data_IF_738749699433
#
_entry.id   IF_738749699433
#
_cell.length_a   1.000
_cell.length_b   1.000
_cell.length_c   1.000
_cell.angle_alpha   90.00
_cell.angle_beta   90.00
_cell.angle_gamma   90.00
#
_symmetry.space_group_name_H-M   'P 1'
#
loop_
_entity.id
_entity.type
_entity.pdbx_description
1 polymer ?
#
# COMPACT_ATOMS: atom_id res chain seq x y z
N UNK A 1 -30.42 12.99 -5.61
CA UNK A 1 -30.26 14.54 -4.64
C UNK A 1 -29.02 14.64 -5.77
N UNK A 2 -29.54 15.62 -6.25
CA UNK A 2 -28.10 16.56 -7.86
C UNK A 2 -27.21 17.49 -6.67
N UNK A 3 -26.17 17.51 -5.98
CA UNK A 3 -25.51 17.87 -5.44
C UNK A 3 -25.19 19.58 -6.16
N UNK A 4 -25.16 19.07 -7.31
CA UNK A 4 -24.67 20.22 -8.46
C UNK A 4 -25.74 20.37 -9.51
N UNK A 5 -26.78 21.40 -9.78
CA UNK A 5 -27.85 22.39 -10.86
C UNK A 5 -26.57 22.64 -11.93
N UNK A 6 -27.05 22.16 -12.89
CA UNK A 6 -26.45 22.77 -14.15
C UNK A 6 -24.72 23.56 -13.87
N UNK A 7 -24.28 22.54 -13.88
CA UNK A 7 -22.78 22.81 -14.29
C UNK A 7 -21.99 22.90 -15.33
N UNK A 8 -21.65 23.75 -15.98
CA UNK A 8 -21.69 24.40 -17.42
C UNK A 8 -20.03 24.62 -16.81
N UNK A 9 -18.95 23.53 -16.93
CA UNK A 9 -17.20 24.04 -17.16
C UNK A 9 -17.49 23.67 -18.64
N UNK A 10 -16.32 24.51 -19.35
CA UNK A 10 -15.76 23.81 -20.47
C UNK A 10 -14.21 22.96 -19.77
N UNK A 11 -14.75 21.84 -20.10
CA UNK A 11 -13.46 20.99 -19.75
C UNK A 11 -12.31 20.66 -20.90
N UNK A 12 -12.69 20.95 -22.13
CA UNK A 12 -12.10 20.48 -23.23
C UNK A 12 -11.36 21.85 -23.32
N UNK A 13 -11.44 23.39 -23.39
CA UNK A 13 -10.94 24.32 -23.74
C UNK A 13 -9.66 24.51 -22.28
N UNK A 14 -9.87 23.94 -21.05
CA UNK A 14 -9.21 23.59 -20.64
C UNK A 14 -8.25 22.69 -20.41
N UNK A 15 -8.26 21.51 -20.97
CA UNK A 15 -7.43 20.08 -21.30
C UNK A 15 -6.31 20.27 -21.26
N UNK A 16 -6.05 21.17 -22.06
CA UNK A 16 -4.22 21.66 -21.80
C UNK A 16 -3.41 21.93 -20.42
N UNK A 17 -4.13 22.94 -19.56
CA UNK A 17 -3.75 22.76 -18.30
C UNK A 17 -3.78 21.50 -17.34
N UNK A 18 -4.85 20.37 -17.75
CA UNK A 18 -4.56 19.21 -17.22
C UNK A 18 -3.28 18.27 -17.61
N UNK A 19 -3.75 18.26 -19.04
CA UNK A 19 -2.24 17.36 -19.82
C UNK A 19 -1.00 18.04 -18.84
N UNK A 20 -0.43 19.27 -18.86
CA UNK A 20 0.82 20.11 -18.65
C UNK A 20 0.91 20.07 -16.99
N UNK A 21 0.13 20.21 -15.80
CA UNK A 21 -0.22 19.32 -14.81
C UNK A 21 0.35 17.93 -14.95
N UNK A 22 -0.35 17.20 -15.80
CA UNK A 22 -0.14 15.29 -15.73
C UNK A 22 1.28 15.42 -15.82
N UNK A 23 1.74 16.11 -16.68
CA UNK A 23 3.17 16.07 -17.27
C UNK A 23 4.10 16.35 -16.63
N UNK A 24 4.26 17.61 -15.37
CA UNK A 24 4.87 18.10 -14.32
C UNK A 24 4.78 17.05 -13.77
N UNK A 25 3.74 16.54 -12.76
CA UNK A 25 3.54 15.06 -11.88
C UNK A 25 4.72 13.93 -12.59
N UNK A 26 4.86 13.48 -13.81
CA UNK A 26 5.13 12.63 -14.39
C UNK A 26 6.85 13.09 -14.35
N UNK A 27 7.23 14.41 -15.24
CA UNK A 27 8.89 14.41 -14.74
C UNK A 27 9.21 14.59 -13.11
N UNK A 28 8.11 14.96 -12.35
CA UNK A 28 8.46 15.29 -11.04
C UNK A 28 9.02 13.48 -10.51
N UNK A 29 7.96 12.87 -10.45
CA UNK A 29 7.88 11.67 -10.19
C UNK A 29 9.23 10.86 -10.80
N UNK A 30 8.95 11.03 -12.05
CA UNK A 30 10.39 9.62 -12.92
C UNK A 30 11.65 10.55 -12.99
N UNK A 31 11.88 11.83 -12.06
CA UNK A 31 13.11 12.23 -12.11
C UNK A 31 13.53 11.80 -10.42
N UNK A 32 13.06 11.88 -9.94
CA UNK A 32 12.64 11.40 -8.41
C UNK A 32 13.38 9.59 -8.50
N UNK A 33 12.58 9.01 -8.91
CA UNK A 33 13.15 7.65 -9.51
C UNK A 33 14.36 7.37 -10.30
N UNK A 34 15.17 8.34 -10.97
CA UNK A 34 16.14 8.18 -11.51
C UNK A 34 17.31 8.26 -10.19
N UNK A 35 16.90 9.85 -9.62
CA UNK A 35 17.92 10.30 -8.57
C UNK A 35 17.99 9.11 -7.84
N UNK A 36 17.19 8.38 -6.73
CA UNK A 36 16.97 7.60 -6.28
C UNK A 36 17.57 6.00 -6.64
N UNK A 37 18.15 6.14 -7.89
CA UNK A 37 18.26 4.47 -8.71
C UNK A 37 17.37 3.75 -9.10
N UNK A 38 15.98 4.00 -8.89
CA UNK A 38 14.99 2.71 -8.97
C UNK A 38 13.66 3.01 -8.10
N UNK A 39 13.04 2.11 -8.02
CA UNK A 39 12.03 2.24 -7.10
C UNK A 39 12.55 0.87 -5.74
N UNK A 40 12.18 1.63 -4.98
CA UNK A 40 12.36 0.78 -3.87
C UNK A 40 11.39 -0.66 -3.66
N UNK A 41 11.77 -1.54 -3.69
CA UNK A 41 10.89 -2.69 -3.46
C UNK A 41 11.13 -3.52 -2.19
N UNK A 42 10.01 -3.56 -1.50
CA UNK A 42 10.12 -4.40 -0.15
C UNK A 42 10.84 -5.86 0.04
N UNK A 43 10.52 -6.37 0.95
CA UNK A 43 11.30 -7.74 1.20
C UNK A 43 10.33 -8.64 0.65
N UNK A 44 9.21 -8.42 -0.11
CA UNK A 44 8.29 -9.34 -0.54
C UNK A 44 9.14 -9.67 -2.03
N UNK A 45 9.74 -8.50 -2.50
CA UNK A 45 10.84 -8.55 -4.01
C UNK A 45 12.15 -9.16 -4.26
N UNK A 46 12.84 -8.64 -3.20
CA UNK A 46 14.00 -8.95 -2.44
C UNK A 46 14.28 -9.83 -1.84
N UNK A 47 13.86 -10.67 -1.20
CA UNK A 47 13.86 -11.27 -0.18
C UNK A 47 14.70 -10.43 0.68
N UNK A 48 14.03 -11.03 2.08
CA UNK A 48 14.76 -10.53 3.55
C UNK A 48 13.91 -10.95 4.91
N UNK A 49 14.37 -10.60 5.96
CA UNK A 49 13.64 -10.17 7.77
C UNK A 49 13.31 -8.99 7.42
N UNK A 50 11.99 -8.95 8.31
CA UNK A 50 11.32 -8.00 8.90
C UNK A 50 11.02 -8.30 10.43
N UNK A 51 11.91 -7.63 11.24
CA UNK A 51 11.26 -8.13 12.81
C UNK A 51 10.58 -6.76 13.52
N UNK A 52 9.30 -7.02 13.85
CA UNK A 52 8.82 -5.90 14.45
C UNK A 52 9.29 -6.04 15.88
N UNK A 53 9.90 -5.11 16.12
CA UNK A 53 9.99 -4.81 17.95
C UNK A 53 9.44 -3.97 18.64
N UNK A 54 8.98 -4.61 19.71
CA UNK A 54 8.24 -2.89 20.94
C UNK A 54 9.69 -3.25 21.58
N UNK A 55 10.09 -1.68 22.19
CA UNK A 55 10.51 -1.45 22.91
C UNK A 55 9.59 -0.52 24.43
N UNK A 56 10.27 -0.59 25.62
CA UNK A 56 9.02 -0.71 27.03
C UNK A 56 9.19 1.07 26.99
N UNK A 57 9.67 1.81 25.95
CA UNK A 57 9.96 3.31 26.18
C UNK A 57 10.23 3.56 24.99
N UNK A 58 10.64 4.76 24.83
CA UNK A 58 11.05 5.59 23.26
C UNK A 58 11.86 4.60 22.27
N UNK A 59 11.29 4.11 21.32
CA UNK A 59 12.16 2.82 21.04
C UNK A 59 14.37 4.22 20.90
N UNK A 60 15.43 3.60 20.87
CA UNK A 60 16.85 4.27 20.95
C UNK A 60 17.26 3.95 19.34
N UNK A 61 16.38 4.42 18.26
CA UNK A 61 16.67 4.06 17.02
C UNK A 61 18.15 4.13 16.26
N UNK A 62 18.74 5.42 16.84
CA UNK A 62 20.36 5.45 16.88
C UNK A 62 21.15 4.31 17.32
N UNK A 63 20.73 3.82 18.62
CA UNK A 63 21.62 2.55 18.80
C UNK A 63 21.09 1.90 18.36
N UNK A 64 20.10 1.26 17.85
CA UNK A 64 20.40 0.18 16.90
C UNK A 64 20.56 0.06 16.01
N UNK A 65 21.15 1.36 14.76
CA UNK A 65 21.23 1.48 14.15
C UNK A 65 22.94 1.22 14.63
N UNK A 66 23.47 1.79 14.97
CA UNK A 66 24.69 1.64 15.70
C UNK A 66 25.21 0.14 15.83
N UNK A 67 24.28 -0.78 16.97
CA UNK A 67 24.70 -1.83 16.92
C UNK A 67 24.23 -2.53 15.51
N UNK A 68 23.40 -2.92 14.66
CA UNK A 68 23.50 -3.33 13.74
C UNK A 68 25.09 -2.65 12.26
N UNK A 69 24.92 -2.04 12.55
CA UNK A 69 26.37 -1.52 12.28
C UNK A 69 27.80 -2.14 12.21
N UNK A 70 27.91 -1.95 13.54
CA UNK A 70 28.57 -3.05 14.65
C UNK A 70 29.00 -4.50 14.39
N UNK A 71 27.43 -4.78 14.00
CA UNK A 71 27.43 -6.46 13.78
C UNK A 71 27.66 -6.94 12.22
N UNK A 72 27.85 -5.97 11.10
CA UNK A 72 28.38 -5.86 9.72
C UNK A 72 26.83 -6.16 9.16
N UNK A 73 26.01 -5.29 9.89
CA UNK A 73 24.33 -5.15 8.90
C UNK A 73 24.19 -4.00 8.32
N UNK A 74 24.95 -3.57 7.98
CA UNK A 74 24.92 -1.76 7.56
C UNK A 74 23.77 -1.77 6.30
N UNK A 75 23.23 -2.90 5.67
CA UNK A 75 22.08 -2.39 4.70
C UNK A 75 20.59 -2.83 5.83
N UNK A 76 20.88 -2.81 6.79
CA UNK A 76 19.42 -2.59 7.66
C UNK A 76 18.43 -1.41 7.50
N UNK A 77 17.58 -1.56 7.36
CA UNK A 77 16.16 -0.49 7.16
C UNK A 77 15.88 -0.51 8.71
N UNK A 78 15.78 0.92 9.39
CA UNK A 78 15.00 0.81 10.80
C UNK A 78 13.97 2.02 10.70
N UNK A 79 12.80 1.99 10.75
CA UNK A 79 11.29 2.49 11.09
C UNK A 79 10.96 2.40 11.88
N UNK A 80 10.88 3.31 12.63
CA UNK A 80 9.76 3.68 13.56
C UNK A 80 8.21 3.56 13.44
N UNK A 81 7.40 2.89 14.12
CA UNK A 81 6.21 2.80 13.78
C UNK A 81 5.60 4.10 15.31
N UNK A 82 5.31 4.98 14.06
CA UNK A 82 4.75 6.32 15.42
C UNK A 82 3.15 6.31 14.31
N UNK A 83 2.18 5.86 15.71
CA UNK A 83 0.87 5.87 15.32
C UNK A 83 0.16 7.21 15.91
N UNK A 84 -0.14 7.94 15.28
CA UNK A 84 -0.37 9.04 16.07
C UNK A 84 -1.59 9.42 16.87
N UNK A 85 -2.48 8.20 16.72
CA UNK A 85 -3.92 7.28 17.67
C UNK A 85 -3.69 6.39 18.39
N UNK A 86 -2.67 6.12 18.99
CA UNK A 86 -2.11 5.03 19.64
C UNK A 86 -0.85 5.54 20.59
N UNK A 87 -1.03 5.41 22.06
CA UNK A 87 0.34 5.73 22.59
C UNK A 87 0.94 3.95 22.53
N UNK A 88 0.46 3.32 22.45
CA UNK A 88 1.36 1.88 22.33
C UNK A 88 2.32 1.76 21.79
N UNK A 89 1.42 2.14 20.43
CA UNK A 89 2.75 2.00 18.73
C UNK A 89 3.73 3.13 19.08
N UNK A 90 3.72 4.14 19.51
CA UNK A 90 5.11 5.04 19.41
C UNK A 90 6.19 4.15 19.89
N UNK A 91 6.07 2.78 20.63
CA UNK A 91 7.61 2.12 21.02
C UNK A 91 8.11 1.04 20.12
N UNK A 92 7.35 0.99 19.14
CA UNK A 92 7.36 -0.14 17.86
C UNK A 92 8.33 -0.01 16.52
N UNK A 93 9.15 -0.50 16.29
CA UNK A 93 10.11 -0.05 15.33
C UNK A 93 9.98 -1.42 14.51
N UNK A 94 10.28 -1.18 13.13
CA UNK A 94 10.84 -2.47 12.17
C UNK A 94 12.01 -2.15 11.77
N UNK A 95 12.52 -3.90 11.85
CA UNK A 95 13.73 -3.52 11.44
C UNK A 95 14.04 -4.50 10.26
N UNK A 96 14.18 -4.13 8.91
CA UNK A 96 15.04 -4.57 7.98
C UNK A 96 16.08 -5.52 7.54
N UNK A 97 16.37 -6.54 7.10
CA UNK A 97 17.31 -6.97 6.87
C UNK A 97 17.52 -7.84 5.55
N UNK A 98 18.10 -6.96 4.49
CA UNK A 98 17.99 -7.60 3.25
C UNK A 98 18.93 -8.87 3.18
N UNK A 99 18.42 -10.31 2.58
CA UNK A 99 19.02 -11.63 2.90
C UNK A 99 20.04 -11.79 1.53
N UNK A 100 21.58 -11.80 1.90
CA UNK A 100 22.38 -11.89 0.58
C UNK A 100 22.01 -12.91 -0.16
N UNK A 101 22.75 -13.34 -1.23
CA UNK A 101 22.78 -14.74 -1.91
C UNK A 101 23.50 -15.04 -1.78
N UNK A 102 22.85 -16.63 -0.64
CA UNK A 102 24.07 -17.68 -0.06
C UNK A 102 23.63 -17.89 0.89
N UNK A 103 22.73 -17.16 2.16
CA UNK A 103 22.17 -17.41 2.83
C UNK A 103 21.83 -18.66 2.95
N UNK A 104 22.07 -19.77 3.75
CA UNK A 104 21.40 -21.31 3.47
C UNK A 104 20.06 -21.49 4.55
N UNK A 105 20.04 -20.22 5.78
CA UNK A 105 19.32 -20.39 6.86
C UNK A 105 18.02 -19.30 6.70
N UNK A 106 16.74 -19.52 6.09
CA UNK A 106 15.84 -18.41 5.80
C UNK A 106 16.07 -17.26 7.26
N UNK A 107 15.79 -18.38 8.75
CA UNK A 107 15.76 -17.51 9.90
C UNK A 107 17.28 -16.76 10.74
N UNK A 108 18.25 -17.29 9.56
CA UNK A 108 19.94 -16.50 10.01
C UNK A 108 19.55 -14.81 10.06
N UNK A 109 18.87 -14.35 9.12
CA UNK A 109 18.55 -13.02 9.67
C UNK A 109 18.04 -12.16 10.65
N UNK A 110 16.80 -13.42 11.14
CA UNK A 110 16.06 -13.11 12.35
C UNK A 110 17.04 -13.16 13.38
N UNK A 111 17.63 -14.28 13.48
CA UNK A 111 18.68 -14.76 14.78
C UNK A 111 19.74 -13.36 14.78
N UNK A 112 20.77 -12.80 13.44
CA UNK A 112 21.36 -11.78 13.77
C UNK A 112 21.24 -10.42 14.04
N UNK A 113 19.74 -10.12 13.90
CA UNK A 113 18.62 -8.92 14.42
C UNK A 113 18.68 -9.19 15.62
N UNK A 114 18.54 -10.76 16.41
CA UNK A 114 17.64 -10.81 17.61
C UNK A 114 18.98 -10.37 18.56
N UNK A 115 20.20 -11.02 18.08
CA UNK A 115 21.54 -10.95 18.81
C UNK A 115 21.55 -9.77 18.76
N UNK A 116 22.05 -8.78 17.92
CA UNK A 116 22.27 -7.86 18.34
C UNK A 116 21.81 -6.47 19.02
N UNK A 117 20.01 -7.18 19.06
CA UNK A 117 19.17 -6.45 20.09
C UNK A 117 19.76 -6.82 21.67
N UNK A 118 19.85 -7.93 21.66
CA UNK A 118 19.94 -8.89 22.83
C UNK A 118 21.53 -8.02 23.60
N UNK A 119 22.03 -8.18 22.77
CA UNK A 119 24.04 -7.23 23.21
C UNK A 119 23.50 -5.74 23.42
N UNK A 120 22.57 -5.58 22.44
CA UNK A 120 22.83 -3.56 22.96
C UNK A 120 21.81 -3.61 24.29
N UNK A 121 20.60 -4.25 24.43
CA UNK A 121 19.42 -3.70 25.30
C UNK A 121 19.07 -4.67 25.82
N UNK A 122 19.92 -5.81 25.50
CA UNK A 122 19.42 -7.01 26.46
C UNK A 122 20.03 -7.18 28.79
N UNK A 123 19.16 -7.47 29.28
CA UNK A 123 19.32 -7.25 30.66
C UNK A 123 20.43 -8.30 31.29
N UNK A 124 21.51 -8.47 30.37
CA UNK A 124 22.45 -9.59 30.44
C UNK A 124 23.27 -9.49 31.30
N UNK A 125 23.29 -8.59 32.94
CA UNK A 125 23.98 -8.15 33.88
C UNK A 125 23.56 -9.31 34.73
N UNK A 126 22.62 -10.22 34.52
CA UNK A 126 22.24 -10.82 35.88
C UNK A 126 22.14 -12.26 35.33
N UNK A 127 22.15 -12.88 33.74
CA UNK A 127 22.03 -14.25 33.93
C UNK A 127 20.58 -15.07 33.94
N UNK A 128 19.65 -14.10 34.39
CA UNK A 128 18.44 -14.45 34.22
C UNK A 128 17.50 -14.37 32.61
N UNK A 129 16.81 -15.34 32.74
CA UNK A 129 15.68 -15.47 31.27
C UNK A 129 14.58 -14.40 31.52
N UNK A 130 14.92 -13.35 30.56
CA UNK A 130 14.07 -12.58 29.63
C UNK A 130 12.03 -12.90 29.86
N UNK A 131 11.21 -12.30 30.92
CA UNK A 131 10.05 -12.44 31.31
C UNK A 131 8.99 -12.44 29.49
N UNK A 132 9.65 -11.26 29.31
CA UNK A 132 9.25 -10.71 28.06
C UNK A 132 9.19 -11.27 26.39
N UNK A 133 10.38 -12.32 26.69
CA UNK A 133 10.56 -13.14 25.61
C UNK A 133 10.31 -14.48 25.90
N UNK A 134 10.02 -15.11 27.14
CA UNK A 134 9.66 -16.44 27.18
C UNK A 134 8.30 -17.19 26.14
N UNK A 135 8.27 -17.93 25.94
CA UNK A 135 6.95 -18.95 25.42
C UNK A 135 6.07 -19.00 26.68
N UNK A 136 4.64 -19.44 25.94
CA UNK A 136 4.08 -19.96 27.74
C UNK A 136 4.45 -21.43 27.66
N UNK A 137 4.59 -22.21 26.89
CA UNK A 137 5.71 -23.79 27.14
C UNK A 137 6.88 -23.78 27.83
N UNK A 138 7.63 -22.73 27.63
CA UNK A 138 8.76 -22.64 28.10
C UNK A 138 8.52 -22.04 29.96
N UNK A 139 8.00 -21.30 30.27
CA UNK A 139 7.56 -20.84 31.21
C UNK A 139 6.95 -21.88 31.97
N UNK A 140 5.66 -22.23 31.31
CA UNK A 140 5.00 -23.92 32.07
C UNK A 140 6.37 -25.00 32.35
N UNK A 141 7.28 -25.19 31.68
CA UNK A 141 7.76 -26.41 32.01
C UNK A 141 9.08 -25.80 33.17
N UNK A 142 9.15 -24.88 33.48
CA UNK A 142 10.12 -24.02 33.98
C UNK A 142 9.31 -24.19 35.49
N UNK A 143 8.19 -23.54 35.64
CA UNK A 143 7.22 -23.53 36.80
C UNK A 143 7.21 -25.23 37.21
N UNK A 144 6.96 -25.83 36.11
CA UNK A 144 6.42 -27.20 36.90
C UNK A 144 7.79 -27.97 37.11
N UNK A 145 9.31 -27.71 36.76
CA UNK A 145 9.99 -28.23 37.28
C UNK A 145 10.76 -27.97 38.13
N UNK A 146 10.63 -26.61 39.35
CA UNK A 146 10.62 -25.64 40.60
C UNK A 146 9.84 -25.87 40.89
N UNK A 147 8.41 -26.09 40.52
CA UNK A 147 6.73 -26.12 41.32
C UNK A 147 7.09 -25.39 42.67
N UNK A 148 7.21 -24.00 42.57
CA UNK A 148 7.13 -22.81 43.33
C UNK A 148 5.76 -22.88 44.53
N UNK A 149 4.40 -23.48 44.08
CA UNK A 149 3.21 -23.48 44.64
C UNK A 149 3.20 -25.33 45.65
N UNK A 150 4.17 -26.13 45.23
CA UNK A 150 4.29 -26.92 46.20
C UNK A 150 3.63 -28.22 45.62
N UNK A 151 2.81 -28.17 44.40
CA UNK A 151 1.78 -29.12 43.95
C UNK A 151 1.99 -30.81 43.27
N UNK A 152 3.19 -30.72 43.62
CA UNK A 152 4.01 -32.20 43.66
C UNK A 152 4.06 -32.69 41.78
N UNK A 153 3.19 -34.36 41.86
CA UNK A 153 3.20 -34.82 40.58
C UNK A 153 1.57 -34.39 39.86
N UNK A 154 0.51 -33.58 39.87
CA UNK A 154 -0.46 -32.77 39.84
C UNK A 154 -0.14 -31.20 39.25
N UNK A 155 1.24 -30.70 39.38
CA UNK A 155 1.64 -29.49 38.66
C UNK A 155 1.63 -29.52 37.74
N UNK A 156 1.77 -30.55 36.13
CA UNK A 156 1.96 -29.49 35.07
C UNK A 156 0.62 -28.84 34.28
N UNK A 157 -1.02 -29.70 34.25
CA UNK A 157 -1.98 -28.29 33.60
C UNK A 157 -2.01 -27.48 35.08
N UNK A 158 -1.81 -27.23 35.93
CA UNK A 158 -2.29 -26.16 36.34
C UNK A 158 -0.95 -24.68 36.15
N UNK A 159 0.19 -25.65 36.16
CA UNK A 159 1.32 -24.62 35.39
C UNK A 159 1.20 -24.23 34.13
N UNK A 160 0.68 -25.04 33.41
CA UNK A 160 0.39 -24.75 31.91
C UNK A 160 -0.68 -23.39 31.85
N UNK A 161 -2.17 -23.74 32.63
CA UNK A 161 -2.75 -22.98 32.20
C UNK A 161 -2.26 -21.16 33.02
N UNK A 162 -1.62 -21.57 34.31
CA UNK A 162 -0.84 -20.30 34.93
C UNK A 162 -0.12 -19.66 34.17
N UNK A 163 1.06 -20.12 32.85
CA UNK A 163 1.76 -19.55 32.58
C UNK A 163 1.16 -19.22 31.13
N UNK A 164 -0.30 -20.06 30.60
CA UNK A 164 -0.34 -18.85 29.65
C UNK A 164 -1.83 -17.69 30.31
N UNK A 165 -2.13 -17.84 31.27
CA UNK A 165 -2.91 -16.72 32.22
C UNK A 165 -1.33 -15.96 32.18
N UNK A 166 -0.54 -15.82 32.47
CA UNK A 166 0.82 -14.88 32.87
C UNK A 166 1.11 -14.35 31.60
N UNK A 167 1.00 -14.77 30.40
CA UNK A 167 1.66 -14.77 28.99
C UNK A 167 0.43 -13.97 28.07
N UNK A 168 -0.59 -14.59 28.44
CA UNK A 168 -1.93 -13.91 27.67
C UNK A 168 -2.25 -12.15 28.50
N UNK A 169 -1.65 -12.24 29.67
CA UNK A 169 -2.26 -10.74 30.42
C UNK A 169 -0.46 -10.32 29.95
N UNK A 170 0.48 -10.67 29.89
CA UNK A 170 1.33 -9.66 29.20
C UNK A 170 0.89 -9.30 27.77
N UNK A 171 0.63 -10.18 26.96
CA UNK A 171 0.12 -9.94 25.58
C UNK A 171 -0.99 -9.35 25.12
N UNK A 172 -1.94 -9.28 26.15
CA UNK A 172 -3.01 -8.21 25.79
C UNK A 172 -3.36 -7.20 26.90
N UNK A 173 -3.02 -7.15 28.16
CA UNK A 173 -3.09 -6.24 29.35
C UNK A 173 -1.89 -5.21 29.27
N UNK A 174 -0.72 -5.69 28.60
CA UNK A 174 0.63 -4.93 28.44
C UNK A 174 1.09 -4.82 27.23
N UNK A 175 0.37 -5.57 26.06
CA UNK A 175 0.54 -5.15 24.71
C UNK A 175 2.16 -5.48 24.50
N UNK A 176 2.29 -6.65 25.01
CA UNK A 176 3.52 -7.87 24.67
C UNK A 176 4.76 -7.67 25.56
N UNK A 177 4.60 -6.63 26.18
CA UNK A 177 5.65 -5.87 27.28
C UNK A 177 5.73 -5.54 28.65
N UNK A 178 5.53 -6.31 29.81
CA UNK A 178 5.78 -5.87 31.37
C UNK A 178 7.06 -5.02 31.54
N UNK A 179 6.66 -3.69 32.43
CA UNK A 179 8.06 -3.31 32.38
C UNK A 179 8.23 -3.22 34.17
N UNK A 180 6.79 -3.78 34.82
CA UNK A 180 7.42 -3.84 36.18
C UNK A 180 6.48 -5.18 36.77
N UNK A 181 7.16 -6.54 37.02
CA UNK A 181 6.36 -7.59 37.88
C UNK A 181 5.04 -7.10 38.61
N UNK A 182 5.24 -6.16 39.40
CA UNK A 182 3.41 -5.69 39.93
C UNK A 182 2.53 -5.93 39.18
N UNK A 183 2.59 -5.49 37.97
CA UNK A 183 1.52 -5.71 36.72
C UNK A 183 0.80 -6.83 36.70
N UNK A 184 1.75 -8.22 37.23
CA UNK A 184 1.50 -9.18 37.32
C UNK A 184 0.75 -9.78 38.29
N UNK A 185 0.61 -9.16 39.19
CA UNK A 185 -0.09 -9.75 40.83
C UNK A 185 -1.39 -9.76 40.64
N UNK A 186 -2.24 -9.23 40.16
CA UNK A 186 -3.37 -9.09 39.92
C UNK A 186 -4.08 -10.32 38.95
N UNK A 187 -2.95 -10.98 38.18
CA UNK A 187 -3.27 -12.20 37.46
C UNK A 187 -3.84 -12.91 38.02
N UNK A 188 -4.96 -13.83 37.63
CA UNK A 188 -5.71 -15.21 38.24
C UNK A 188 -4.59 -15.95 38.36
N UNK A 189 -4.71 -16.88 39.41
CA UNK A 189 -3.77 -17.75 40.13
C UNK A 189 -1.95 -17.61 40.55
N UNK A 190 -1.80 -16.16 40.43
CA UNK A 190 -0.58 -15.50 41.14
C UNK A 190 -0.50 -15.67 42.53
N UNK A 191 -0.23 -16.64 42.81
CA UNK A 191 0.48 -16.21 44.39
C UNK A 191 1.57 -15.55 45.38
N UNK A 192 1.52 -14.61 46.32
CA UNK A 192 2.77 -14.28 46.76
C UNK A 192 4.12 -15.32 46.36
N UNK A 193 4.39 -16.59 46.46
CA UNK A 193 5.26 -17.42 46.12
C UNK A 193 5.52 -17.62 44.49
N UNK A 194 4.23 -17.81 43.67
CA UNK A 194 4.69 -17.50 42.16
C UNK A 194 5.64 -16.34 42.31
N UNK A 195 4.75 -14.80 42.51
CA UNK A 195 5.33 -14.04 42.26
C UNK A 195 6.89 -13.63 42.27
N UNK A 196 7.13 -14.07 43.94
CA UNK A 196 8.43 -14.09 44.40
C UNK A 196 9.52 -14.63 43.82
N UNK A 197 8.83 -15.94 42.81
CA UNK A 197 9.62 -16.71 41.99
C UNK A 197 9.80 -15.68 40.72
N UNK A 198 8.91 -15.66 40.44
CA UNK A 198 9.20 -14.83 38.83
C UNK A 198 9.92 -13.55 39.37
N UNK A 199 9.87 -12.94 40.09
CA UNK A 199 10.80 -11.58 40.87
C UNK A 199 12.23 -12.21 40.68
N UNK A 200 12.51 -13.29 41.14
CA UNK A 200 13.65 -13.77 41.46
C UNK A 200 14.65 -14.07 40.40
N UNK A 201 13.75 -14.92 39.77
CA UNK A 201 14.65 -16.05 38.85
C UNK A 201 14.11 -15.59 37.17
N UNK A 202 13.70 -13.98 36.82
CA UNK A 202 13.63 -13.69 35.76
C UNK A 202 13.79 -12.42 35.26
N UNK A 203 14.51 -11.72 33.98
CA UNK A 203 14.33 -10.20 34.36
C UNK A 203 13.33 -9.71 33.22
N UNK A 204 13.05 -8.40 33.41
CA UNK A 204 12.09 -8.16 32.48
C UNK A 204 13.12 -6.76 31.45
N UNK A 205 13.18 -7.33 30.24
CA UNK A 205 13.46 -7.06 29.07
C UNK A 205 13.15 -5.63 28.38
N UNK A 206 13.91 -4.98 27.97
CA UNK A 206 13.66 -3.57 27.36
C UNK A 206 13.05 -3.62 26.07
N UNK A 207 12.65 -5.13 25.65
CA UNK A 207 11.84 -4.58 24.09
C UNK A 207 11.53 -6.30 23.98
N UNK A 208 10.68 -6.62 23.12
CA UNK A 208 9.52 -7.80 22.57
C UNK A 208 9.98 -7.94 21.52
N UNK A 209 9.75 -9.10 20.68
CA UNK A 209 9.86 -9.38 19.27
C UNK A 209 7.86 -9.53 18.99
N UNK A 210 7.72 -8.67 18.73
CA UNK A 210 5.87 -8.74 18.05
C UNK A 210 5.80 -10.11 17.05
N UNK A 211 6.86 -9.94 15.97
CA UNK A 211 6.38 -10.82 14.75
C UNK A 211 7.56 -10.47 13.75
N UNK A 212 7.52 -11.51 13.11
CA UNK A 212 8.90 -11.60 12.25
C UNK A 212 8.61 -12.50 10.60
N UNK A 213 8.70 -11.46 9.70
CA UNK A 213 8.32 -11.66 8.54
C UNK A 213 9.66 -12.21 7.71
N UNK A 214 9.90 -13.30 6.65
CA UNK A 214 11.25 -13.72 6.36
C UNK A 214 10.38 -14.05 5.10
N UNK A 215 10.91 -13.51 4.07
CA UNK A 215 11.37 -14.41 2.70
C UNK A 215 12.16 -14.55 1.59
N UNK A 216 12.48 -15.58 1.43
CA UNK A 216 13.54 -16.00 0.52
C UNK A 216 13.57 -15.46 -0.63
N UNK A 217 15.05 -15.09 -1.22
CA UNK A 217 15.38 -14.55 -2.42
C UNK A 217 14.52 -15.35 -3.35
N UNK A 218 14.72 -16.60 -3.16
CA UNK A 218 14.04 -17.06 -4.87
C UNK A 218 12.53 -16.88 -4.72
N UNK A 219 11.96 -16.87 -3.50
CA UNK A 219 10.17 -16.76 -3.74
C UNK A 219 9.95 -15.25 -4.01
N UNK A 220 10.80 -14.34 -3.23
CA UNK A 220 10.83 -12.69 -3.72
C UNK A 220 10.80 -12.15 -5.37
N UNK A 221 12.21 -12.93 -5.59
CA UNK A 221 11.88 -13.23 -7.77
C UNK A 221 10.54 -13.60 -8.07
N UNK A 222 10.45 -14.80 -7.86
CA UNK A 222 8.85 -15.27 -8.27
C UNK A 222 7.92 -14.56 -8.06
N UNK A 223 7.56 -13.77 -6.46
CA UNK A 223 6.65 -13.09 -6.45
C UNK A 223 7.12 -12.05 -7.50
N UNK A 224 7.93 -11.40 -7.06
CA UNK A 224 7.94 -10.12 -7.83
C UNK A 224 7.49 -10.44 -9.46
N UNK A 225 8.12 -11.41 -10.53
CA UNK A 225 7.40 -12.30 -11.90
C UNK A 225 6.22 -11.94 -12.09
N UNK A 226 5.34 -12.23 -10.71
CA UNK A 226 3.83 -13.30 -10.36
C UNK A 226 3.35 -11.40 -10.79
N UNK A 227 3.94 -10.49 -9.61
CA UNK A 227 3.01 -9.52 -9.47
C UNK A 227 3.15 -9.01 -10.90
N UNK A 228 3.98 -8.75 -11.61
CA UNK A 228 3.96 -8.58 -13.08
C UNK A 228 3.79 -8.81 -14.16
N UNK A 229 3.21 -10.05 -14.26
CA UNK A 229 2.35 -10.91 -14.91
C UNK A 229 0.87 -10.75 -14.55
N UNK A 230 0.64 -10.69 -13.30
CA UNK A 230 -1.07 -10.32 -12.58
C UNK A 230 -1.34 -9.17 -13.36
N UNK A 231 -0.51 -7.85 -13.04
CA UNK A 231 -0.53 -6.17 -13.86
C UNK A 231 -0.91 -6.72 -14.70
N UNK A 232 -0.27 -7.25 -15.98
CA UNK A 232 -0.19 -7.33 -17.50
C UNK A 232 -1.23 -7.74 -17.98
N UNK A 233 -1.60 -9.20 -16.96
CA UNK A 233 -3.24 -9.89 -17.59
C UNK A 233 -4.33 -8.65 -17.20
N UNK A 234 -4.22 -8.06 -16.18
CA UNK A 234 -5.36 -7.33 -16.04
C UNK A 234 -5.29 -6.54 -17.06
N UNK A 235 -4.38 -5.04 -17.14
CA UNK A 235 -4.56 -4.56 -18.27
C UNK A 235 -4.86 -5.14 -19.21
N UNK A 236 -4.54 -6.10 -19.79
CA UNK A 236 -4.78 -6.74 -21.31
C UNK A 236 -6.04 -7.14 -21.23
N UNK A 237 -6.80 -7.65 -20.15
CA UNK A 237 -8.25 -8.48 -19.68
C UNK A 237 -9.10 -7.34 -20.16
N UNK A 238 -8.26 -5.98 -19.34
CA UNK A 238 -9.44 -5.12 -19.34
C UNK A 238 -9.30 -4.60 -20.72
N UNK A 239 -8.32 -4.41 -21.78
CA UNK A 239 -8.07 -3.59 -22.99
C UNK A 239 -9.37 -4.36 -23.59
N UNK A 240 -8.78 -5.62 -23.29
CA UNK A 240 -9.92 -6.49 -24.59
C UNK A 240 -11.65 -6.52 -24.19
N UNK A 241 -12.50 -6.44 -22.69
CA UNK A 241 -13.34 -6.19 -22.10
C UNK A 241 -13.95 -4.94 -22.73
N UNK A 242 -13.07 -3.84 -22.50
CA UNK A 242 -13.50 -2.53 -23.05
C UNK A 242 -13.40 -2.35 -24.94
N UNK A 243 -12.84 -3.12 -25.54
CA UNK A 243 -12.84 -3.21 -27.22
C UNK A 243 -14.38 -4.18 -27.53
N UNK A 244 -14.62 -5.27 -27.05
CA UNK A 244 -16.12 -5.29 -27.12
C UNK A 244 -16.86 -4.69 -26.28
N UNK A 245 -16.78 -3.92 -25.50
CA UNK A 245 -18.21 -3.05 -25.39
C UNK A 245 -18.00 -1.39 -25.74
N UNK A 246 -17.04 -1.29 -25.93
CA UNK A 246 -16.95 0.18 -27.08
C UNK A 246 -16.25 0.34 -28.36
N UNK A 247 -16.38 0.94 -28.93
CA UNK A 247 -15.16 1.65 -30.07
C UNK A 247 -13.54 1.89 -29.64
N UNK A 248 -12.58 0.60 -29.98
CA UNK A 248 -11.67 0.90 -30.16
C UNK A 248 -10.76 1.98 -29.63
N UNK A 249 -11.34 2.84 -30.01
CA UNK A 249 -10.68 4.26 -29.46
C UNK A 249 -10.86 4.95 -28.27
N UNK A 250 -11.72 4.46 -27.72
CA UNK A 250 -12.24 4.83 -26.18
C UNK A 250 -11.36 3.88 -25.58
N UNK A 251 -11.75 2.36 -25.71
CA UNK A 251 -10.28 1.86 -25.16
C UNK A 251 -8.75 2.29 -25.25
N UNK A 252 -8.28 2.38 -26.16
CA UNK A 252 -7.06 3.16 -26.03
C UNK A 252 -6.90 3.90 -25.59
N UNK A 253 -7.77 5.39 -25.41
CA UNK A 253 -7.80 6.33 -24.61
C UNK A 253 -7.93 5.98 -23.05
N UNK A 254 -8.77 5.20 -22.46
CA UNK A 254 -9.39 4.87 -21.25
C UNK A 254 -7.71 3.79 -20.79
N UNK A 255 -7.25 2.93 -21.37
CA UNK A 255 -5.87 2.22 -21.56
C UNK A 255 -4.53 3.23 -20.95
N UNK A 256 -4.63 4.19 -21.49
CA UNK A 256 -3.37 5.29 -21.57
C UNK A 256 -3.51 5.70 -20.32
N UNK A 257 -4.84 6.55 -19.76
CA UNK A 257 -5.08 6.97 -18.87
C UNK A 257 -4.50 6.33 -17.77
N UNK A 258 -5.49 4.98 -17.50
CA UNK A 258 -4.96 4.35 -16.58
C UNK A 258 -3.46 3.79 -16.05
N UNK A 259 -2.51 3.85 -17.55
CA UNK A 259 -1.11 3.91 -17.50
C UNK A 259 -0.59 4.99 -16.90
N UNK A 260 -1.14 5.92 -17.72
CA UNK A 260 -0.54 7.08 -16.46
C UNK A 260 -1.20 7.65 -14.96
N UNK A 261 -2.19 6.93 -14.68
CA UNK A 261 -2.46 7.01 -13.10
C UNK A 261 -1.32 6.08 -12.28
N UNK A 262 -1.02 4.99 -12.78
CA UNK A 262 -0.19 4.16 -11.95
C UNK A 262 1.38 4.76 -12.40
N UNK A 263 1.77 5.30 -13.32
CA UNK A 263 3.09 5.77 -13.55
C UNK A 263 3.06 7.07 -12.78
N UNK A 264 1.95 8.53 -12.51
CA UNK A 264 2.08 9.19 -11.79
C UNK A 264 2.05 8.30 -10.27
N UNK A 265 1.24 7.27 -9.96
CA UNK A 265 1.59 6.86 -8.20
C UNK A 265 2.71 6.16 -8.24
N UNK A 266 3.08 5.75 -9.28
CA UNK A 266 4.48 5.31 -8.75
C UNK A 266 5.81 6.32 -8.49
N UNK A 267 5.61 7.37 -8.99
CA UNK A 267 6.15 8.45 -8.97
C UNK A 267 6.24 8.94 -7.62
N UNK A 268 4.68 9.17 -6.64
CA UNK A 268 4.51 9.64 -5.91
C UNK A 268 5.78 8.58 -4.43
N UNK A 269 5.56 7.05 -4.88
CA UNK A 269 6.14 5.73 -4.16
C UNK A 269 7.80 6.74 -3.96
N UNK A 270 7.93 6.83 -5.12
CA UNK A 270 9.92 6.90 -5.60
C UNK A 270 9.75 8.46 -4.32
N UNK A 271 9.16 9.52 -4.73
CA UNK A 271 9.12 11.15 -4.07
C UNK A 271 8.95 10.53 -2.54
N UNK A 272 8.04 10.06 -1.86
CA UNK A 272 7.81 10.08 -1.01
C UNK A 272 8.51 8.92 0.05
N UNK A 273 9.41 8.09 -0.57
CA UNK A 273 9.88 7.11 -0.36
C UNK A 273 9.41 5.78 0.48
N UNK A 274 8.49 5.54 -0.22
CA UNK A 274 7.45 4.34 0.14
C UNK A 274 8.06 2.98 -0.90
N UNK A 275 7.96 2.25 0.02
CA UNK A 275 8.62 0.49 -1.11
C UNK A 275 7.86 -0.16 -1.39
N UNK A 276 7.77 -0.72 -1.96
CA UNK A 276 6.94 -1.79 -3.03
C UNK A 276 6.88 -2.62 -2.57
N UNK A 277 5.70 -3.11 -1.78
CA UNK A 277 5.16 -4.28 -1.45
C UNK A 277 4.05 -5.10 -2.21
N UNK A 278 3.61 -6.67 -1.94
CA UNK A 278 2.26 -6.79 -2.76
C UNK A 278 1.30 -6.30 -2.54
N UNK A 279 1.33 -5.60 -1.25
CA UNK A 279 0.28 -4.71 -1.13
C UNK A 279 -0.32 -3.89 -2.11
N UNK A 280 1.00 -3.23 -1.81
CA UNK A 280 0.69 -1.74 -2.70
C UNK A 280 0.87 -2.12 -4.61
N UNK A 281 1.00 -3.86 -4.92
CA UNK A 281 0.67 -4.43 -6.29
C UNK A 281 -1.22 -4.55 -6.20
N UNK A 282 -1.55 -4.83 -4.91
CA UNK A 282 -2.94 -5.07 -4.95
C UNK A 282 -3.55 -3.89 -4.73
N UNK A 283 -3.08 -2.56 -4.02
CA UNK A 283 -3.87 -1.22 -4.24
C UNK A 283 -3.26 -0.97 -5.70
N UNK A 284 -2.82 -1.32 -6.83
CA UNK A 284 -2.26 -0.43 -8.30
C UNK A 284 -3.38 -1.35 -8.97
N UNK A 285 -3.14 -2.88 -8.62
CA UNK A 285 -4.61 -3.68 -9.37
C UNK A 285 -5.93 -2.78 -9.46
N UNK A 286 -6.06 -2.50 -7.62
CA UNK A 286 -7.62 -2.08 -7.68
C UNK A 286 -7.99 -0.34 -8.04
N UNK A 287 -6.38 0.11 -8.00
CA UNK A 287 -6.85 1.47 -8.89
C UNK A 287 -6.84 1.76 -9.85
N UNK A 288 -6.35 0.67 -10.84
CA UNK A 288 -6.94 -0.23 -12.17
C UNK A 288 -8.21 0.05 -12.13
N UNK A 289 -8.81 -0.37 -11.78
CA UNK A 289 -10.03 -0.70 -12.00
C UNK A 289 -10.83 0.28 -11.24
N UNK A 290 -10.44 1.32 -10.47
CA UNK A 290 -11.36 2.21 -10.02
C UNK A 290 -11.65 3.44 -10.83
N UNK A 291 -9.95 3.72 -11.40
CA UNK A 291 -10.12 4.78 -12.62
C UNK A 291 -10.49 4.49 -13.91
N UNK A 292 -10.35 3.35 -13.85
CA UNK A 292 -11.50 2.96 -15.72
C UNK A 292 -13.10 3.17 -15.30
N UNK A 293 -13.65 2.91 -14.19
CA UNK A 293 -14.96 3.22 -13.90
C UNK A 293 -16.07 4.45 -13.89
N UNK A 294 -14.81 5.55 -13.54
CA UNK A 294 -14.96 7.07 -13.80
C UNK A 294 -15.07 7.12 -15.32
N UNK A 295 -13.69 6.74 -16.28
CA UNK A 295 -13.74 6.71 -17.80
C UNK A 295 -14.96 6.00 -18.45
N UNK A 296 -15.57 5.34 -17.81
CA UNK A 296 -16.55 4.13 -18.80
C UNK A 296 -17.63 5.04 -18.58
N UNK A 297 -17.87 5.59 -17.38
CA UNK A 297 -19.01 6.50 -17.05
C UNK A 297 -19.28 7.18 -17.73
N UNK A 298 -18.16 8.17 -18.39
CA UNK A 298 -18.03 9.37 -19.27
C UNK A 298 -18.15 9.20 -20.61
N UNK A 299 -17.08 7.90 -21.27
CA UNK A 299 -17.35 7.44 -22.44
C UNK A 299 -19.01 6.71 -22.68
N UNK A 300 -19.90 5.96 -22.09
CA UNK A 300 -20.92 5.87 -22.34
C UNK A 300 -22.14 6.59 -22.67
N UNK A 301 -21.81 7.93 -21.25
CA UNK A 301 -22.92 9.06 -21.43
C UNK A 301 -22.26 9.87 -23.22
N UNK A 302 -21.22 10.31 -23.21
CA UNK A 302 -20.64 10.28 -24.73
C UNK A 302 -21.15 9.79 -26.05
N UNK A 303 -21.54 8.78 -25.55
CA UNK A 303 -22.04 7.66 -26.48
C UNK A 303 -23.68 7.69 -26.69
N UNK A 304 -24.38 7.93 -25.61
CA UNK A 304 -25.38 8.16 -25.79
C UNK A 304 -25.97 9.39 -26.21
N UNK A 305 -24.74 10.57 -25.54
CA UNK A 305 -25.35 11.91 -26.43
C UNK A 305 -24.66 11.89 -27.91
N UNK A 306 -23.91 11.64 -28.32
CA UNK A 306 -23.90 11.21 -29.71
C UNK A 306 -24.97 10.67 -30.53
N UNK A 307 -25.56 10.11 -30.45
CA UNK A 307 -26.80 9.49 -30.64
C UNK A 307 -28.07 10.65 -30.84
N UNK A 308 -28.48 11.26 -28.80
CA UNK A 308 -28.88 12.33 -29.25
C UNK A 308 -29.37 13.62 -29.73
N UNK A 309 -27.33 14.32 -29.56
CA UNK A 309 -27.56 15.32 -29.95
C UNK A 309 -26.53 15.45 -31.44
N UNK A 310 -26.96 14.80 -32.04
CA UNK A 310 -26.76 14.29 -33.80
C UNK A 310 -26.21 15.98 -34.80
N UNK A 311 -26.32 17.14 -33.71
CA UNK A 311 -26.26 18.31 -34.97
C UNK A 311 -25.24 18.83 -34.25
N UNK A 312 -25.22 18.55 -32.73
CA UNK A 312 -23.34 19.58 -32.30
C UNK A 312 -22.09 19.05 -32.64
N UNK A 313 -21.68 19.72 -32.08
CA UNK A 313 -20.09 19.72 -32.30
C UNK A 313 -19.65 18.86 -31.59
N UNK A 314 -18.76 17.33 -31.84
CA UNK A 314 -18.21 16.72 -31.11
C UNK A 314 -17.68 16.89 -29.72
N UNK A 315 -16.94 18.23 -29.41
CA UNK A 315 -16.24 18.90 -28.62
C UNK A 315 -17.18 19.07 -26.86
N UNK A 316 -18.55 19.90 -28.13
CA UNK A 316 -19.37 19.91 -27.17
C UNK A 316 -20.23 19.53 -26.50
N UNK A 317 -20.16 17.96 -27.32
CA UNK A 317 -21.08 16.80 -26.35
C UNK A 317 -20.03 16.32 -25.40
N UNK A 318 -18.84 16.16 -25.68
CA UNK A 318 -18.13 15.53 -25.00
C UNK A 318 -17.82 16.47 -23.66
N UNK A 319 -17.80 17.91 -23.85
CA UNK A 319 -18.16 18.96 -22.46
C UNK A 319 -19.19 18.67 -21.64
N UNK A 320 -20.84 18.15 -22.45
CA UNK A 320 -21.55 17.96 -22.05
C UNK A 320 -21.69 16.94 -20.99
N UNK A 321 -21.30 15.91 -21.85
CA UNK A 321 -20.91 14.38 -20.99
C UNK A 321 -20.47 14.42 -20.17
N UNK A 322 -19.43 15.01 -19.76
CA UNK A 322 -18.51 15.30 -18.39
C UNK A 322 -19.70 15.97 -17.62
N UNK A 323 -19.50 17.08 -17.90
CA UNK A 323 -20.66 17.94 -16.84
C UNK A 323 -22.28 17.11 -16.73
N UNK A 324 -22.35 15.94 -16.86
CA UNK A 324 -23.75 15.39 -16.98
C UNK A 324 -23.53 14.11 -16.05
N UNK A 325 -22.25 13.86 -16.00
CA UNK A 325 -21.69 12.98 -15.39
C UNK A 325 -20.78 13.09 -14.00
N UNK A 326 -20.62 14.60 -13.64
CA UNK A 326 -19.73 14.87 -12.75
C UNK A 326 -20.06 14.85 -11.29
N UNK A 327 -21.12 15.20 -11.19
CA UNK A 327 -22.14 14.94 -9.98
C UNK A 327 -21.94 13.31 -9.11
N UNK A 328 -21.87 12.44 -10.00
CA UNK A 328 -22.20 10.49 -9.79
C UNK A 328 -20.03 10.49 -10.14
N UNK A 329 -19.13 11.33 -10.19
CA UNK A 329 -18.44 11.07 -10.37
C UNK A 329 -17.33 11.87 -8.83
N UNK A 330 -17.85 13.01 -8.75
CA UNK A 330 -17.68 13.24 -7.21
C UNK A 330 -18.24 12.79 -6.28
N UNK A 331 -19.44 12.56 -6.01
CA UNK A 331 -20.03 11.47 -5.21
C UNK A 331 -19.07 9.84 -4.61
N UNK A 332 -18.72 9.43 -5.76
CA UNK A 332 -18.36 7.49 -5.71
C UNK A 332 -16.77 8.03 -5.50
N UNK A 333 -15.86 8.84 -6.19
CA UNK A 333 -14.47 9.27 -5.82
C UNK A 333 -14.46 10.22 -4.38
N UNK A 334 -15.61 11.10 -4.00
CA UNK A 334 -15.10 11.46 -2.71
C UNK A 334 -15.51 10.88 -1.53
N UNK A 335 -16.35 9.88 -1.71
CA UNK A 335 -16.42 8.89 -1.14
C UNK A 335 -15.72 8.19 -0.88
N UNK A 336 -14.96 7.45 -1.67
CA UNK A 336 -13.80 6.94 -1.94
C UNK A 336 -12.17 7.14 -1.36
N UNK A 337 -12.60 8.52 -1.33
CA UNK A 337 -11.19 9.33 -1.10
C UNK A 337 -11.28 9.42 0.38
N UNK A 338 -12.40 9.42 1.08
CA UNK A 338 -12.79 9.85 2.46
C UNK A 338 -12.15 9.19 2.93
N UNK A 339 -13.24 7.48 2.41
CA UNK A 339 -12.54 6.22 2.72
C UNK A 339 -11.07 5.66 3.13
N UNK A 340 -10.26 5.94 2.51
CA UNK A 340 -9.04 5.51 1.87
C UNK A 340 -7.88 6.56 2.62
N UNK A 341 -8.43 8.04 3.22
CA UNK A 341 -8.05 9.22 3.58
C UNK A 341 -7.76 8.76 5.34
N UNK A 342 -8.74 8.26 5.71
CA UNK A 342 -9.12 7.61 7.23
C UNK A 342 -8.42 6.44 6.97
N UNK A 343 -7.80 5.64 5.95
CA UNK A 343 -7.31 4.39 6.14
C UNK A 343 -6.14 4.71 5.82
N UNK A 344 -5.71 5.58 5.35
CA UNK A 344 -4.37 6.16 5.43
C UNK A 344 -4.01 7.18 6.86
N UNK A 345 -4.74 7.75 7.26
CA UNK A 345 -4.62 8.18 9.27
C UNK A 345 -4.34 7.26 9.83
N UNK A 346 -5.46 6.09 9.74
CA UNK A 346 -5.60 5.31 11.12
C UNK A 346 -5.62 3.95 10.67
N UNK A 347 -4.61 3.77 9.56
CA UNK A 347 -4.92 2.05 9.36
C UNK A 347 -3.74 1.28 9.98
N UNK A 348 -2.67 1.96 10.54
CA UNK A 348 -1.78 1.75 10.71
C UNK A 348 -0.09 1.47 9.60
N UNK A 349 0.97 0.79 10.46
CA UNK A 349 1.97 0.88 9.19
C UNK A 349 2.17 -0.15 8.05
N UNK A 350 0.91 -1.41 8.26
CA UNK A 350 0.71 -2.50 7.36
C UNK A 350 0.54 -2.25 6.36
N UNK A 351 -0.85 -1.35 6.40
CA UNK A 351 -2.56 -0.39 5.83
C UNK A 351 -1.67 0.84 4.79
N UNK A 352 -0.48 1.32 5.47
CA UNK A 352 0.39 3.01 5.05
C UNK A 352 0.51 2.94 3.55
N UNK A 353 1.06 1.92 3.28
CA UNK A 353 2.09 1.65 1.52
C UNK A 353 0.68 1.87 0.53
N UNK A 354 0.01 0.81 1.23
CA UNK A 354 -2.08 0.24 0.16
C UNK A 354 -2.46 2.21 0.52
N UNK A 355 -2.81 2.20 1.72
CA UNK A 355 -3.79 3.60 2.02
C UNK A 355 -3.24 4.82 0.64
N UNK A 356 -1.77 5.03 0.93
CA UNK A 356 -1.14 5.91 0.04
C UNK A 356 -1.10 5.75 -1.09
N UNK A 357 -1.26 4.20 -1.63
CA UNK A 357 -1.53 4.47 -3.27
C UNK A 357 -2.58 4.75 -3.89
N UNK A 358 -3.64 4.64 -2.64
CA UNK A 358 -5.34 4.55 -3.20
C UNK A 358 -5.63 6.17 -3.26
N UNK A 359 -5.39 6.82 -1.81
CA UNK A 359 -5.38 8.07 -1.72
C UNK A 359 -4.90 8.78 -3.33
N UNK A 360 -3.54 9.16 -3.81
CA UNK A 360 -2.37 9.54 -4.84
C UNK A 360 -3.47 9.06 -5.64
N UNK A 361 -4.13 7.38 -5.96
CA UNK A 361 -4.39 7.11 -7.13
C UNK A 361 -5.98 7.58 -7.68
N UNK A 362 -6.89 7.43 -6.33
CA UNK A 362 -8.28 8.20 -6.38
C UNK A 362 -8.56 9.25 -6.86
N UNK A 363 -6.82 10.44 -6.59
CA UNK A 363 -7.08 11.81 -6.94
C UNK A 363 -6.62 11.90 -7.94
N UNK A 364 -5.72 11.37 -8.55
CA UNK A 364 -5.08 10.91 -10.24
C UNK A 364 -6.28 10.39 -11.12
N UNK A 365 -6.71 9.27 -10.33
CA UNK A 365 -7.30 8.78 -11.91
C UNK A 365 -9.32 9.48 -11.81
N UNK A 366 -9.32 10.24 -10.68
CA UNK A 366 -10.63 10.77 -10.87
C UNK A 366 -10.57 11.80 -11.64
N UNK A 367 -9.82 12.87 -12.06
CA UNK A 367 -9.12 14.09 -12.92
C UNK A 367 -8.46 13.44 -14.46
N UNK A 368 -8.24 11.90 -14.48
CA UNK A 368 -7.60 11.56 -15.73
C UNK A 368 -8.48 11.35 -16.87
N UNK A 369 -9.68 11.02 -16.08
CA UNK A 369 -10.87 10.59 -17.04
C UNK A 369 -11.23 11.34 -17.58
N UNK A 370 -11.32 12.87 -16.96
CA UNK A 370 -11.60 14.14 -17.90
C UNK A 370 -10.88 14.79 -18.61
N UNK A 371 -9.86 15.04 -17.62
CA UNK A 371 -8.73 15.81 -17.96
C UNK A 371 -7.68 15.03 -19.08
N UNK A 372 -7.46 13.76 -19.37
CA UNK A 372 -6.56 12.68 -19.93
C UNK A 372 -7.11 11.88 -20.82
N UNK A 373 -7.67 10.98 -20.76
CA UNK A 373 -9.01 9.81 -21.59
C UNK A 373 -9.80 10.92 -22.47
N UNK A 374 -10.67 11.89 -21.57
CA UNK A 374 -11.62 12.25 -22.63
C UNK A 374 -10.98 13.36 -23.64
N UNK A 375 -9.80 14.37 -23.64
CA UNK A 375 -8.78 15.08 -24.30
C UNK A 375 -8.16 13.88 -25.46
N UNK A 376 -7.80 12.56 -25.03
CA UNK A 376 -7.44 11.85 -26.47
C UNK A 376 -8.04 11.26 -27.14
N UNK A 377 -9.56 10.95 -27.09
CA UNK A 377 -11.05 10.88 -27.44
C UNK A 377 -11.19 12.07 -28.33
N UNK A 378 -11.02 13.52 -28.36
CA UNK A 378 -11.16 14.32 -29.27
C UNK A 378 -10.75 14.89 -29.40
N UNK A 379 -8.93 14.75 -29.47
CA UNK A 379 -7.70 14.62 -30.36
C UNK A 379 -7.78 13.66 -31.73
N UNK A 380 -8.17 12.57 -31.18
CA UNK A 380 -8.34 11.64 -32.30
C UNK A 380 -9.57 11.91 -33.75
N UNK A 381 -10.61 12.25 -32.98
CA UNK A 381 -11.73 12.38 -33.38
C UNK A 381 -11.83 13.74 -34.39
N UNK A 382 -11.02 14.60 -34.07
CA UNK A 382 -10.48 16.14 -34.83
C UNK A 382 -9.26 15.64 -35.85
N UNK A 383 -8.33 14.24 -35.82
CA UNK A 383 -7.18 14.20 -36.32
C UNK A 383 -8.27 13.11 -37.82
N UNK A 384 -9.09 12.25 -37.63
CA UNK A 384 -9.53 11.39 -38.26
C UNK A 384 -10.83 12.03 -38.90
N UNK A 385 -11.71 13.09 -38.76
CA UNK A 385 -12.88 13.57 -38.56
C UNK A 385 -13.03 15.00 -39.97
N UNK A 386 -11.31 15.44 -39.77
CA UNK A 386 -11.03 16.16 -40.65
C UNK A 386 -10.84 15.67 -42.16
N UNK A 387 -10.08 14.18 -42.18
CA UNK A 387 -9.91 13.66 -43.34
C UNK A 387 -11.14 13.15 -43.87
N UNK A 388 -12.27 12.82 -43.04
CA UNK A 388 -13.21 12.62 -43.78
C UNK A 388 -14.35 13.37 -44.38
N UNK A 389 -13.80 15.15 -43.56
CA UNK A 389 -14.77 15.81 -44.40
C UNK A 389 -14.06 16.52 -45.58
N UNK A 390 -12.62 16.72 -45.38
CA UNK A 390 -12.18 17.30 -46.88
C UNK A 390 -12.48 15.90 -48.71
N UNK A 391 -12.09 14.68 -47.91
CA UNK A 391 -12.75 13.76 -49.10
C UNK A 391 -13.89 14.11 -49.40
N UNK A 392 -14.91 13.91 -48.74
CA UNK A 392 -16.48 14.62 -48.83
C UNK A 392 -16.38 15.44 -49.81
N UNK A 393 -15.73 16.73 -49.15
CA UNK A 393 -15.78 18.01 -50.22
C UNK A 393 -15.03 17.70 -51.46
N UNK A 394 -14.28 17.18 -51.45
CA UNK A 394 -13.61 16.73 -52.50
C UNK A 394 -14.46 15.97 -53.65
N UNK A 395 -15.30 14.82 -53.37
CA UNK A 395 -15.96 14.32 -54.08
C UNK A 395 -17.19 14.57 -54.41
N UNK A 396 -17.81 16.20 -53.75
CA UNK A 396 -18.89 16.93 -53.88
C UNK A 396 -19.27 17.96 -54.66
N UNK A 397 -17.32 18.28 -55.10
CA UNK A 397 -16.60 19.57 -56.20
C UNK A 397 -16.43 18.63 -57.46
N UNK A 398 -16.10 17.49 -57.29
CA UNK A 398 -16.29 16.63 -58.43
C UNK A 398 -17.32 16.56 -59.35
N UNK A 399 -18.52 15.82 -57.96
CA UNK A 399 -19.67 15.30 -59.01
C UNK A 399 -20.21 16.76 -59.59
N UNK A 400 -19.86 18.42 -58.92
CA UNK A 400 -20.98 19.35 -59.64
C UNK A 400 -20.31 20.01 -60.76
N UNK A 401 -18.54 19.63 -60.41
CA UNK A 401 -18.00 20.30 -61.97
C UNK A 401 -18.45 19.29 -62.87
N UNK A 402 -18.47 17.78 -62.85
CA UNK A 402 -19.61 16.85 -63.92
C UNK A 402 -20.54 17.08 -63.85
N UNK A 403 -21.19 17.63 -63.30
CA UNK A 403 -22.99 17.88 -63.52
C UNK A 403 -23.04 19.22 -64.10
N UNK A 404 -21.64 20.56 -64.04
CA UNK A 404 -21.83 21.27 -64.79
C UNK A 404 -21.22 21.04 -66.19
N UNK A 405 -20.44 20.44 -66.87
CA UNK A 405 -19.69 19.93 -67.83
C UNK A 405 -20.84 19.20 -68.96
N UNK A 406 -21.77 18.71 -68.32
CA UNK A 406 -23.13 17.70 -68.75
C UNK A 406 -24.49 18.69 -69.30
N UNK A 407 -24.28 20.05 -69.12
CA UNK A 407 -25.02 21.23 -69.58
C UNK A 407 -24.17 21.88 -70.95
#
# INVERSE_FOLDING_TARGET
>A
MEFFHSVNVDWMGKAKYFVALSLILLIIGWISVLQHRGLRYGIDFRGGTLVYVRFAGKPPIDQIRKGLQRAGLSNSTIQGISDTHSVATQNDVVIGLEQGQGEQSLDAGKQKILDVLHKTFGTSSTGKPDFNAITPSALAADLTQKDPLSLGTSAGDRYTQLADRLTGARDTDHEGIVTKFDQLKNVEGVTPAVFSYLSNNYSLGNFTVRDADIVGPKVGAQLRRQAVLATLYALAGMLVYIAFRFEWVYGAAAVIAVFHDVLITLGFFSLFHYEISLTVIAALLTLVGYSMNDTIVIFDRVRENLRLMRREPFLEIVNKSINQTLSRTILTSGLTFLTVLVLYAMGGEVLRAFSFAMVVGVVVGTYSSFGIAAPIVVAWNRYHGSKGATVRAGSAAEKRVAAAARR
#
